data_IF_967239558048
#
_entry.id   IF_967239558048
#
_cell.length_a   1.000
_cell.length_b   1.000
_cell.length_c   1.000
_cell.angle_alpha   90.00
_cell.angle_beta   90.00
_cell.angle_gamma   90.00
#
_symmetry.space_group_name_H-M   'P 1'
#
loop_
_entity.id
_entity.type
_entity.pdbx_description
1 polymer ?
#
# COMPACT_ATOMS: atom_id res chain seq x y z
N UNK A 1 21.06 -9.58 11.52
CA UNK A 1 20.11 -9.75 10.46
C UNK A 1 19.64 -10.96 10.62
N UNK A 2 18.89 -11.68 10.36
CA UNK A 2 18.35 -13.03 9.76
C UNK A 2 17.44 -12.43 8.52
N UNK A 3 18.34 -13.52 7.54
CA UNK A 3 17.80 -12.99 6.16
C UNK A 3 17.35 -14.29 5.40
N UNK A 4 15.91 -14.67 4.76
CA UNK A 4 15.63 -15.68 3.90
C UNK A 4 15.69 -15.40 2.67
N UNK A 5 16.35 -16.34 2.01
CA UNK A 5 15.72 -16.93 0.83
C UNK A 5 14.59 -17.48 0.43
N UNK A 6 13.73 -17.25 -0.47
CA UNK A 6 12.31 -17.79 -0.34
C UNK A 6 12.29 -17.63 -2.00
N UNK A 7 11.45 -18.58 -2.75
CA UNK A 7 11.09 -18.34 -3.87
C UNK A 7 9.79 -17.06 -3.54
N UNK A 8 10.18 -16.63 -4.70
CA UNK A 8 8.45 -15.60 -5.05
C UNK A 8 7.58 -16.15 -4.76
N UNK A 9 6.75 -17.09 -5.80
CA UNK A 9 5.66 -17.45 -5.38
C UNK A 9 5.07 -17.96 -4.30
N UNK A 10 6.67 -18.74 -3.60
CA UNK A 10 6.15 -19.11 -1.64
C UNK A 10 6.17 -18.05 -1.29
N UNK A 11 6.88 -16.81 -1.76
CA UNK A 11 6.82 -15.61 -0.01
C UNK A 11 5.26 -15.18 -0.58
N UNK A 12 4.88 -15.26 -1.92
CA UNK A 12 3.67 -14.71 -1.83
C UNK A 12 2.55 -15.26 -1.21
N UNK A 13 2.64 -16.56 -0.95
CA UNK A 13 1.47 -17.51 -0.53
C UNK A 13 1.42 -16.72 1.34
N UNK A 14 2.27 -16.15 2.01
CA UNK A 14 2.63 -15.70 3.17
C UNK A 14 2.08 -14.41 3.01
N UNK A 15 2.26 -13.84 2.28
CA UNK A 15 1.75 -12.37 2.09
C UNK A 15 0.48 -11.81 1.31
N UNK A 16 -0.48 -12.77 0.79
CA UNK A 16 -1.77 -12.47 0.42
C UNK A 16 -2.38 -13.30 1.47
N UNK A 17 -1.64 -13.71 2.35
CA UNK A 17 -2.55 -14.24 3.44
C UNK A 17 -2.55 -13.46 4.61
N UNK A 18 -1.71 -12.85 4.84
CA UNK A 18 -1.37 -11.45 5.67
C UNK A 18 -1.69 -10.33 5.43
N UNK A 19 -2.05 -9.85 3.88
CA UNK A 19 -2.86 -8.85 3.72
C UNK A 19 -3.59 -9.00 3.66
N UNK A 20 -4.47 -9.26 3.46
CA UNK A 20 -6.26 -10.07 3.46
C UNK A 20 -6.67 -11.36 3.35
N UNK A 21 -7.82 -11.68 4.08
CA UNK A 21 -8.30 -12.45 4.02
C UNK A 21 -8.64 -13.71 2.63
N UNK A 22 -8.31 -14.72 3.27
CA UNK A 22 -8.12 -16.30 2.24
C UNK A 22 -9.14 -16.03 2.14
N UNK A 23 -10.44 -15.95 2.49
CA UNK A 23 -11.76 -16.22 2.29
C UNK A 23 -11.84 -15.17 0.83
N UNK A 24 -11.82 -14.39 0.60
CA UNK A 24 -11.48 -13.55 -0.94
C UNK A 24 -11.98 -13.96 -1.85
N UNK A 25 -13.06 -13.26 -2.85
CA UNK A 25 -12.85 -14.20 -4.18
C UNK A 25 -11.91 -14.29 -4.84
N UNK A 26 -11.80 -15.71 -5.66
CA UNK A 26 -11.24 -15.76 -6.64
C UNK A 26 -9.96 -14.93 -7.00
N UNK A 27 -10.97 -13.73 -7.75
CA UNK A 27 -10.73 -13.09 -8.85
C UNK A 27 -9.90 -12.00 -7.89
N UNK A 28 -10.28 -11.72 -6.67
CA UNK A 28 -9.50 -10.88 -5.63
C UNK A 28 -8.27 -10.97 -5.02
N UNK A 29 -8.37 -12.70 -4.97
CA UNK A 29 -7.08 -13.17 -4.69
C UNK A 29 -6.09 -12.99 -6.15
N UNK A 30 -6.46 -13.26 -6.96
CA UNK A 30 -5.52 -13.18 -8.25
C UNK A 30 -5.37 -12.10 -8.37
N UNK A 31 -6.04 -10.79 -8.37
CA UNK A 31 -5.38 -9.48 -8.52
C UNK A 31 -4.63 -9.07 -7.64
N UNK A 32 -4.37 -8.99 -6.10
CA UNK A 32 -3.54 -9.07 -5.48
C UNK A 32 -2.14 -10.32 -5.68
N UNK A 33 -2.35 -11.00 -6.26
CA UNK A 33 -0.79 -12.38 -6.26
C UNK A 33 -0.51 -11.14 -7.37
N UNK A 34 -1.13 -10.88 -8.22
CA UNK A 34 -0.15 -10.09 -9.69
C UNK A 34 -0.12 -8.60 -9.51
N UNK A 35 -0.82 -8.00 -8.38
CA UNK A 35 -0.16 -6.52 -7.79
C UNK A 35 1.40 -6.70 -7.07
N UNK A 36 1.27 -7.91 -5.77
CA UNK A 36 1.87 -8.09 -5.44
C UNK A 36 3.32 -8.35 -5.94
N UNK A 37 3.21 -9.27 -6.74
CA UNK A 37 4.48 -10.03 -8.16
C UNK A 37 4.90 -8.69 -8.79
N UNK A 38 4.35 -7.96 -9.34
CA UNK A 38 4.58 -6.36 -9.86
C UNK A 38 5.42 -5.80 -8.89
N UNK A 39 5.08 -5.45 -7.75
CA UNK A 39 5.60 -4.90 -7.16
C UNK A 39 7.11 -5.32 -6.64
N UNK A 40 7.01 -6.38 -6.06
CA UNK A 40 8.10 -7.00 -5.27
C UNK A 40 9.10 -6.91 -6.65
N UNK A 41 8.92 -7.33 -7.72
CA UNK A 41 9.75 -7.20 -8.64
C UNK A 41 10.46 -6.04 -9.18
N UNK A 42 9.32 -4.63 -9.55
CA UNK A 42 9.49 -3.28 -9.72
C UNK A 42 10.84 -2.66 -9.10
N UNK A 43 10.50 -3.36 -7.48
CA UNK A 43 10.97 -2.68 -6.46
C UNK A 43 12.53 -3.70 -6.75
N UNK A 44 12.74 -5.04 -6.95
CA UNK A 44 14.20 -5.55 -7.29
C UNK A 44 14.69 -5.38 -8.36
N UNK A 45 14.27 -4.89 -9.36
CA UNK A 45 14.83 -4.37 -11.02
C UNK A 45 15.27 -3.11 -10.37
N UNK A 46 14.65 -2.00 -9.64
CA UNK A 46 14.70 -0.61 -9.44
C UNK A 46 16.26 -1.13 -8.50
N UNK A 47 16.15 -1.56 -7.78
CA UNK A 47 17.58 -1.92 -6.82
C UNK A 47 18.66 -2.61 -7.56
N UNK A 48 18.44 -3.09 -8.60
CA UNK A 48 19.61 -3.98 -9.66
C UNK A 48 20.09 -2.45 -10.58
N UNK A 49 18.83 -1.87 -10.91
CA UNK A 49 19.29 -0.22 -11.99
C UNK A 49 20.26 0.35 -10.95
N UNK A 50 20.11 0.90 -9.47
CA UNK A 50 20.87 1.88 -8.65
C UNK A 50 22.11 0.81 -7.95
N UNK A 51 22.05 -0.29 -8.01
CA UNK A 51 23.57 -0.54 -7.87
C UNK A 51 24.48 -0.64 -8.92
N UNK A 52 24.32 -0.23 -10.27
CA UNK A 52 24.89 -0.08 -11.53
C UNK A 52 25.12 0.79 -11.54
N UNK A 53 24.22 1.95 -11.17
CA UNK A 53 24.32 3.74 -11.54
C UNK A 53 25.48 4.04 -10.72
N UNK A 54 26.66 4.90 -11.22
CA UNK A 54 27.37 5.47 -11.18
C UNK A 54 26.59 6.83 -9.95
N UNK A 55 25.66 7.26 -10.29
CA UNK A 55 25.26 8.80 -9.44
C UNK A 55 24.23 8.12 -8.25
N UNK A 56 25.01 8.11 -6.86
CA UNK A 56 24.07 7.86 -5.73
C UNK A 56 22.62 8.33 -5.69
N UNK A 57 21.98 7.41 -5.20
CA UNK A 57 20.64 8.16 -4.99
C UNK A 57 19.82 9.06 -4.50
N UNK A 58 19.23 9.89 -4.72
CA UNK A 58 19.02 11.13 -3.81
C UNK A 58 17.22 11.03 -2.64
N UNK A 59 17.03 10.46 -2.06
CA UNK A 59 16.03 10.05 -1.31
C UNK A 59 16.50 11.98 -0.39
N UNK A 60 16.93 12.54 0.14
CA UNK A 60 16.50 13.63 0.87
C UNK A 60 17.14 14.92 0.16
N UNK A 61 16.49 15.71 0.28
CA UNK A 61 16.76 17.50 -0.19
C UNK A 61 16.22 18.55 0.80
N UNK A 62 17.54 19.38 0.67
CA UNK A 62 17.67 20.43 1.73
C UNK A 62 18.05 21.43 1.07
N UNK A 63 17.19 22.33 1.12
CA UNK A 63 17.67 23.75 1.00
C UNK A 63 17.57 24.94 2.55
N UNK A 64 17.51 26.04 2.55
CA UNK A 64 17.52 26.87 3.41
C UNK A 64 15.84 27.25 3.75
N UNK A 65 14.74 26.58 3.16
CA UNK A 65 13.43 26.71 3.59
C UNK A 65 12.49 25.58 3.51
N UNK A 66 13.40 24.69 3.21
CA UNK A 66 12.81 23.23 2.88
C UNK A 66 13.60 22.24 2.98
N UNK A 67 13.18 20.88 3.94
CA UNK A 67 13.36 19.96 3.76
C UNK A 67 12.16 18.53 3.51
N UNK A 68 12.78 17.91 2.21
CA UNK A 68 12.20 16.75 1.89
C UNK A 68 12.64 15.65 2.02
N UNK A 69 12.48 14.71 2.87
CA UNK A 69 12.93 13.64 2.51
C UNK A 69 11.63 12.27 2.38
N UNK A 70 12.40 11.39 1.81
CA UNK A 70 11.33 10.50 1.49
C UNK A 70 11.90 8.81 1.85
N UNK A 71 11.04 8.72 2.62
CA UNK A 71 11.09 7.07 3.38
C UNK A 71 10.59 5.78 2.55
N UNK A 72 11.33 5.43 1.42
CA UNK A 72 10.74 4.14 0.61
C UNK A 72 11.87 3.33 1.26
N UNK A 73 12.27 2.27 0.15
CA UNK A 73 12.87 1.34 0.03
C UNK A 73 14.65 0.82 0.38
N UNK A 74 14.77 2.22 0.25
CA UNK A 74 16.42 2.75 0.09
C UNK A 74 16.76 2.03 1.62
N UNK A 75 15.99 1.39 2.48
CA UNK A 75 16.81 1.17 3.75
C UNK A 75 17.26 0.03 3.79
N UNK A 76 16.96 -1.15 2.72
CA UNK A 76 17.40 -2.05 2.89
C UNK A 76 18.65 -2.45 1.89
N UNK A 77 19.52 -2.31 2.48
CA UNK A 77 21.32 -2.76 1.93
C UNK A 77 21.55 -4.44 1.75
N UNK A 78 21.03 -5.06 2.21
CA UNK A 78 21.42 -6.15 1.97
C UNK A 78 20.52 -7.70 1.88
N UNK A 79 19.30 -6.83 1.25
CA UNK A 79 18.25 -8.15 1.14
C UNK A 79 16.78 -7.27 0.54
N UNK A 80 16.07 -7.82 -0.12
CA UNK A 80 15.09 -7.17 -1.02
C UNK A 80 14.06 -6.73 -0.48
N UNK A 81 13.56 -7.20 0.49
CA UNK A 81 12.06 -6.54 1.34
C UNK A 81 12.00 -7.13 2.56
N UNK A 82 11.58 -5.99 3.88
CA UNK A 82 11.39 -6.43 4.99
C UNK A 82 10.18 -7.26 4.98
N UNK A 83 9.64 -7.98 6.41
CA UNK A 83 8.58 -8.69 6.25
C UNK A 83 7.48 -7.85 7.21
N UNK A 84 7.23 -6.45 7.18
CA UNK A 84 6.90 -5.60 7.84
C UNK A 84 5.98 -4.53 6.84
N UNK A 85 5.34 -3.59 7.64
CA UNK A 85 4.23 -2.90 6.39
C UNK A 85 4.87 -2.16 5.63
N UNK A 86 6.38 -1.70 6.17
CA UNK A 86 6.88 -0.84 4.87
C UNK A 86 7.19 -1.26 3.72
N UNK A 87 6.85 -2.86 3.57
CA UNK A 87 7.43 -3.27 2.13
C UNK A 87 5.99 -3.93 1.60
N UNK A 88 6.14 -5.34 2.48
CA UNK A 88 4.57 -6.23 2.18
C UNK A 88 4.63 -7.24 3.73
N UNK A 89 3.82 -7.38 3.98
CA UNK A 89 3.49 -8.00 5.52
C UNK A 89 3.94 -9.58 5.06
N UNK A 90 4.84 -9.68 5.74
CA UNK A 90 5.25 -11.48 5.41
C UNK A 90 5.49 -12.13 7.05
N UNK A 91 4.52 -13.22 7.24
CA UNK A 91 4.45 -13.51 8.57
C UNK A 91 5.24 -15.18 8.05
N UNK A 92 5.95 -15.88 7.54
CA UNK A 92 6.42 -16.80 7.15
C UNK A 92 5.83 -17.74 6.17
N UNK A 93 6.63 -18.37 5.72
CA UNK A 93 5.63 -20.00 5.00
C UNK A 93 5.17 -21.16 5.70
N UNK A 94 4.76 -21.25 7.11
CA UNK A 94 4.46 -21.76 7.83
C UNK A 94 2.25 -21.20 8.10
N UNK A 95 2.43 -20.48 7.53
CA UNK A 95 0.92 -19.39 7.22
C UNK A 95 0.58 -19.78 5.97
N UNK A 96 1.18 -20.43 4.99
CA UNK A 96 0.74 -20.39 3.69
C UNK A 96 -0.03 -21.58 3.14
N UNK A 97 -1.24 -21.92 4.26
CA UNK A 97 -1.37 -22.86 3.75
C UNK A 97 -2.88 -23.03 3.19
N UNK A 98 -3.13 -21.98 2.59
CA UNK A 98 -4.97 -21.49 2.22
C UNK A 98 -4.46 -22.14 0.68
N UNK A 99 -5.77 -23.58 0.34
CA UNK A 99 -5.56 -24.10 -1.06
C UNK A 99 -6.41 -22.28 -1.94
N UNK A 100 -7.09 -21.76 -2.16
CA UNK A 100 -7.46 -20.86 -3.06
C UNK A 100 -6.56 -19.54 -2.88
N UNK A 101 -5.83 -19.44 -2.11
CA UNK A 101 -4.22 -18.07 -2.10
C UNK A 101 -3.64 -19.34 -3.08
N UNK A 102 -3.19 -20.35 -3.20
CA UNK A 102 -2.23 -21.40 -3.46
C UNK A 102 -2.93 -21.52 -5.03
N UNK A 103 -3.84 -21.55 -5.68
CA UNK A 103 -4.72 -21.18 -6.47
C UNK A 103 -4.72 -20.39 -7.58
N UNK A 104 -5.06 -18.88 -6.85
CA UNK A 104 -4.93 -17.73 -7.37
C UNK A 104 -3.46 -17.37 -7.88
N UNK A 105 -2.29 -17.93 -7.04
CA UNK A 105 -1.09 -17.85 -7.12
C UNK A 105 -0.33 -18.61 -8.61
N UNK A 106 -0.77 -19.80 -8.42
CA UNK A 106 -1.06 -20.88 -9.56
C UNK A 106 -1.09 -20.38 -10.67
N UNK A 107 -3.17 -19.73 -11.21
CA UNK A 107 -3.54 -19.54 -12.00
C UNK A 107 -2.65 -17.92 -12.41
N UNK A 108 -2.16 -16.84 -12.20
CA UNK A 108 -1.85 -16.10 -12.49
C UNK A 108 -0.10 -16.20 -12.38
N UNK A 109 0.19 -17.39 -12.28
CA UNK A 109 1.76 -17.31 -12.21
C UNK A 109 2.77 -16.95 -13.21
N UNK A 110 3.43 -15.54 -12.83
CA UNK A 110 4.55 -14.80 -13.74
C UNK A 110 3.49 -13.69 -15.02
N UNK A 111 2.21 -13.60 -14.30
CA UNK A 111 1.65 -12.71 -14.72
C UNK A 111 2.34 -11.13 -13.94
N UNK A 112 2.14 -10.01 -14.94
CA UNK A 112 2.88 -8.87 -14.13
C UNK A 112 1.87 -7.59 -14.68
N UNK A 113 1.62 -6.62 -13.99
CA UNK A 113 1.45 -5.49 -14.67
C UNK A 113 2.68 -4.68 -14.96
N UNK A 114 2.63 -4.32 -16.80
CA UNK A 114 3.87 -3.19 -16.85
C UNK A 114 3.43 -2.09 -17.40
N UNK A 115 4.22 -1.15 -18.16
CA UNK A 115 3.80 0.01 -18.81
C UNK A 115 4.87 0.42 -19.23
N UNK A 116 4.90 1.04 -20.68
CA UNK A 116 5.46 1.20 -21.37
C UNK A 116 6.95 0.30 -20.93
N UNK A 117 6.50 -1.10 -21.39
CA UNK A 117 7.23 -2.17 -21.31
C UNK A 117 8.53 -2.19 -19.75
N UNK A 118 8.32 -1.10 -18.54
CA UNK A 118 8.49 -1.56 -17.47
C UNK A 118 7.23 -2.09 -16.46
N UNK A 119 8.10 -3.12 -16.31
CA UNK A 119 6.94 -3.85 -14.81
C UNK A 119 6.42 -2.20 -13.77
N UNK A 120 5.17 -2.43 -13.25
CA UNK A 120 4.75 -1.09 -12.81
C UNK A 120 5.40 -1.30 -11.23
N UNK A 121 5.34 -0.35 -10.77
CA UNK A 121 5.19 -0.31 -9.23
C UNK A 121 3.78 -0.49 -8.39
N UNK A 122 3.22 -1.23 -8.20
CA UNK A 122 2.18 -1.62 -8.11
C UNK A 122 1.81 -1.40 -6.50
N UNK A 123 2.30 -0.38 -5.57
CA UNK A 123 1.71 0.10 -4.15
C UNK A 123 -0.14 -0.21 -4.45
N UNK A 124 -0.26 -1.05 -3.21
CA UNK A 124 -1.62 -0.69 -3.06
C UNK A 124 -2.15 -0.25 -1.84
N UNK A 125 -3.37 -0.25 -1.42
CA UNK A 125 -3.85 0.27 0.18
C UNK A 125 -5.06 -0.05 0.22
N UNK A 126 -5.35 -0.51 2.37
CA UNK A 126 -6.42 -0.80 2.36
C UNK A 126 -7.89 0.25 2.16
N UNK A 127 -7.68 1.36 1.98
CA UNK A 127 -8.75 2.70 2.08
C UNK A 127 -7.65 3.74 1.59
N UNK A 128 -8.39 4.12 0.31
CA UNK A 128 -8.28 5.12 -0.63
C UNK A 128 -8.89 7.03 -0.13
N UNK A 129 -9.30 6.72 1.29
CA UNK A 129 -10.54 7.66 1.72
C UNK A 129 -11.02 8.77 0.95
N UNK A 130 -11.28 7.59 0.08
CA UNK A 130 -11.98 8.07 -1.11
C UNK A 130 -11.79 7.96 -2.87
N UNK A 131 -10.72 8.87 -2.62
CA UNK A 131 -9.80 8.79 -3.88
C UNK A 131 -8.32 8.00 -3.83
N UNK A 132 -7.66 7.33 -4.98
CA UNK A 132 -6.27 7.10 -5.57
C UNK A 132 -5.44 8.56 -5.19
N UNK A 133 -4.20 8.32 -4.78
CA UNK A 133 -3.53 9.13 -5.09
C UNK A 133 -2.30 9.51 -5.84
N UNK A 134 -1.68 10.28 -6.32
CA UNK A 134 -0.56 10.38 -7.79
C UNK A 134 0.62 9.95 -6.72
N UNK A 135 1.37 9.07 -7.42
CA UNK A 135 2.59 8.67 -7.26
C UNK A 135 3.49 9.85 -6.41
N UNK A 136 4.14 10.89 -7.25
CA UNK A 136 4.50 11.82 -6.78
C UNK A 136 4.36 12.90 -4.95
N UNK A 137 3.15 12.73 -5.05
CA UNK A 137 2.74 13.23 -4.04
C UNK A 137 2.73 12.62 -3.10
N UNK A 138 3.10 11.46 -2.97
CA UNK A 138 3.45 10.44 -1.40
C UNK A 138 4.80 9.87 -1.81
N UNK A 139 5.30 9.37 -2.87
CA UNK A 139 6.85 8.93 -2.89
C UNK A 139 7.99 9.86 -3.63
N UNK A 140 8.56 9.49 -4.59
CA UNK A 140 9.58 9.88 -5.21
C UNK A 140 8.75 10.89 -6.08
N UNK A 141 9.63 12.08 -6.54
CA UNK A 141 9.46 13.10 -7.81
C UNK A 141 9.65 12.31 -9.05
N UNK A 142 8.54 11.79 -9.47
CA UNK A 142 8.44 10.46 -10.66
C UNK A 142 7.20 10.57 -10.73
N UNK A 143 6.99 11.18 -12.22
CA UNK A 143 5.61 10.61 -12.47
C UNK A 143 5.42 9.21 -13.17
N UNK A 144 4.39 8.25 -12.30
CA UNK A 144 3.54 7.45 -13.41
C UNK A 144 2.36 7.08 -14.44
N UNK A 145 1.97 7.51 -14.90
CA UNK A 145 1.41 7.43 -15.72
C UNK A 145 0.39 6.49 -15.45
N UNK A 146 0.10 5.20 -14.94
CA UNK A 146 -0.90 4.00 -14.43
C UNK A 146 -0.73 4.61 -12.92
N UNK A 147 -0.40 5.25 -12.18
CA UNK A 147 -0.53 5.69 -11.14
C UNK A 147 -1.25 7.42 -10.96
N UNK A 148 -2.65 7.24 -11.05
CA UNK A 148 -3.44 8.35 -11.29
C UNK A 148 -4.61 8.57 -10.29
N UNK A 149 -5.33 9.65 -10.39
CA UNK A 149 -6.48 10.07 -9.40
C UNK A 149 -7.71 9.64 -9.71
N UNK A 150 -7.66 8.56 -8.85
CA UNK A 150 -9.30 7.53 -9.54
C UNK A 150 -10.02 8.06 -8.11
N UNK A 151 -11.53 8.34 -8.57
CA UNK A 151 -12.13 8.65 -7.39
C UNK A 151 -13.37 6.95 -7.32
N UNK A 152 -13.04 6.80 -6.01
CA UNK A 152 -13.57 5.51 -5.09
C UNK A 152 -14.96 5.08 -4.95
N UNK A 153 -15.91 5.60 -6.09
CA UNK A 153 -17.45 5.82 -6.06
C UNK A 153 -17.82 5.89 -7.80
N UNK A 154 -19.26 5.31 -7.65
CA UNK A 154 -19.63 5.03 -8.81
C UNK A 154 -20.02 6.74 -9.40
N UNK A 155 -19.84 7.85 -8.72
CA UNK A 155 -19.32 9.13 -9.32
C UNK A 155 -18.51 9.55 -9.34
N UNK A 156 -17.67 10.13 -10.49
CA UNK A 156 -16.33 10.10 -10.88
C UNK A 156 -15.80 11.59 -10.27
N UNK A 157 -16.50 12.53 -10.09
CA UNK A 157 -16.42 14.14 -9.36
C UNK A 157 -15.58 14.30 -8.33
N UNK A 158 -14.67 14.83 -8.65
CA UNK A 158 -13.87 15.44 -7.98
C UNK A 158 -14.19 16.86 -6.76
N UNK A 159 -13.95 16.99 -5.15
CA UNK A 159 -13.78 17.84 -4.68
C UNK A 159 -12.55 18.94 -5.29
N UNK A 160 -12.60 20.16 -5.57
CA UNK A 160 -11.29 21.19 -5.70
C UNK A 160 -10.92 21.44 -4.68
N UNK A 161 -9.82 20.89 -4.00
CA UNK A 161 -8.98 20.84 -2.86
C UNK A 161 -8.59 22.12 -2.47
N UNK A 162 -8.23 22.67 -3.63
CA UNK A 162 -7.47 24.37 -3.51
C UNK A 162 -8.48 24.97 -2.99
N UNK A 163 -10.32 25.04 -2.72
CA UNK A 163 -11.29 26.16 -2.36
C UNK A 163 -11.62 25.27 -1.02
N UNK A 164 -11.40 26.05 0.10
CA UNK A 164 -11.24 25.95 1.54
C UNK A 164 -12.75 25.30 1.69
N UNK A 165 -13.52 25.61 1.55
CA UNK A 165 -15.35 24.97 1.51
C UNK A 165 -15.44 23.75 1.28
N UNK A 166 -14.41 23.10 0.48
CA UNK A 166 -14.19 22.02 -0.65
C UNK A 166 -13.83 21.37 0.41
N UNK A 167 -12.45 21.64 0.67
CA UNK A 167 -11.45 20.84 1.51
C UNK A 167 -11.86 20.63 2.77
N UNK A 168 -12.61 21.55 3.73
CA UNK A 168 -13.17 21.29 4.88
C UNK A 168 -14.30 20.57 4.39
N UNK A 169 -15.34 20.11 4.18
CA UNK A 169 -16.11 19.22 3.63
C UNK A 169 -15.73 18.05 3.57
N UNK A 170 -14.49 17.39 2.46
CA UNK A 170 -13.77 16.52 2.16
C UNK A 170 -13.28 15.66 3.21
N UNK A 171 -12.60 16.67 4.04
CA UNK A 171 -11.90 16.48 5.24
C UNK A 171 -13.13 16.10 6.56
N UNK A 172 -13.69 16.73 6.97
CA UNK A 172 -14.65 16.50 7.97
C UNK A 172 -15.91 15.96 7.99
N UNK A 173 -16.08 15.69 6.64
CA UNK A 173 -17.30 13.91 6.34
C UNK A 173 -16.82 13.03 5.78
N UNK A 174 -17.57 11.72 5.04
CA UNK A 174 -17.41 10.90 4.94
C UNK A 174 -18.33 10.69 3.60
N UNK A 175 -17.55 11.40 2.61
CA UNK A 175 -18.13 11.04 1.26
C UNK A 175 -18.37 9.48 1.13
N UNK A 176 -19.59 9.10 0.03
CA UNK A 176 -19.28 8.08 -0.78
C UNK A 176 -18.20 7.03 -0.80
N UNK A 177 -17.55 6.04 -1.01
CA UNK A 177 -16.88 5.33 -1.47
C UNK A 177 -16.48 3.90 -0.78
N UNK A 178 -16.09 3.12 -2.19
CA UNK A 178 -16.38 1.53 -2.13
C UNK A 178 -15.71 1.28 -0.90
N UNK A 179 -14.62 1.82 -0.54
CA UNK A 179 -13.53 1.62 0.62
C UNK A 179 -14.26 1.71 1.68
N UNK A 180 -15.58 2.96 2.15
CA UNK A 180 -16.36 3.09 2.87
C UNK A 180 -17.27 2.48 2.99
N UNK A 181 -17.33 0.51 3.63
CA UNK A 181 -18.34 -0.20 3.22
C UNK A 181 -18.51 -0.70 5.44
N UNK A 182 -19.07 -0.24 5.77
CA UNK A 182 -19.94 -0.93 6.85
C UNK A 182 -20.55 -2.48 6.98
N UNK A 183 -20.71 -3.28 5.88
CA UNK A 183 -21.20 -4.57 5.45
C UNK A 183 -20.02 -5.71 6.02
N UNK A 184 -20.53 -6.34 7.44
CA UNK A 184 -19.50 -6.60 7.53
C UNK A 184 -19.87 -7.98 7.09
N UNK A 185 -20.64 -8.80 6.39
CA UNK A 185 -20.42 -9.77 5.71
C UNK A 185 -19.23 -9.87 4.47
N UNK A 186 -19.17 -8.42 3.92
CA UNK A 186 -17.97 -8.57 2.52
C UNK A 186 -16.72 -8.00 3.40
N UNK A 187 -17.34 -7.06 4.50
CA UNK A 187 -15.74 -7.14 5.55
C UNK A 187 -14.77 -8.44 6.06
N UNK A 188 -15.71 -9.15 6.30
CA UNK A 188 -15.19 -10.68 6.86
C UNK A 188 -14.78 -11.37 5.83
N UNK A 189 -14.66 -10.85 4.08
CA UNK A 189 -14.41 -12.14 3.59
C UNK A 189 -13.20 -11.32 3.17
N UNK A 190 -12.97 -10.10 3.22
CA UNK A 190 -11.87 -9.02 2.85
C UNK A 190 -11.10 -9.05 4.21
N UNK A 191 -11.16 -8.74 4.87
CA UNK A 191 -10.43 -8.38 6.42
C UNK A 191 -10.05 -9.66 6.66
N UNK A 192 -8.63 -9.90 7.43
CA UNK A 192 -8.27 -10.75 8.90
C UNK A 192 -8.66 -10.17 9.61
N UNK A 193 -8.85 -11.11 10.57
CA UNK A 193 -9.30 -11.44 12.00
C UNK A 193 -9.24 -9.89 12.74
N UNK A 194 -7.41 -9.68 12.90
CA UNK A 194 -7.22 -8.58 13.43
C UNK A 194 -7.43 -7.16 12.63
N UNK A 195 -8.17 -7.09 11.30
CA UNK A 195 -8.42 -5.82 10.77
C UNK A 195 -10.04 -5.24 10.82
N UNK A 196 -10.59 -6.47 11.47
CA UNK A 196 -12.08 -6.22 11.68
C UNK A 196 -12.06 -5.49 12.98
N UNK A 197 -11.64 -5.51 13.79
CA UNK A 197 -11.39 -4.88 15.32
C UNK A 197 -11.77 -3.29 14.75
N UNK A 198 -10.60 -2.93 13.69
CA UNK A 198 -11.05 -1.17 13.80
C UNK A 198 -11.83 -1.04 12.53
N UNK A 199 -13.00 -0.52 13.62
CA UNK A 199 -14.16 -0.14 12.78
C UNK A 199 -14.65 0.95 12.31
N UNK A 200 -13.43 1.94 12.34
CA UNK A 200 -13.50 3.25 11.71
C UNK A 200 -12.41 3.25 11.25
N UNK A 201 -11.92 2.86 10.29
CA UNK A 201 -10.56 2.91 9.16
C UNK A 201 -10.72 3.45 8.16
N UNK A 202 -11.90 4.14 7.93
CA UNK A 202 -12.15 5.18 6.79
C UNK A 202 -12.10 6.47 7.18
N UNK A 203 -12.40 7.08 8.07
CA UNK A 203 -12.58 8.33 8.88
C UNK A 203 -12.51 8.07 10.74
N UNK A 204 -11.81 8.40 11.23
CA UNK A 204 -11.25 8.63 12.87
C UNK A 204 -11.24 9.83 12.48
N UNK A 205 -11.59 9.94 14.43
CA UNK A 205 -11.38 11.39 14.93
C UNK A 205 -11.34 11.41 16.48
N UNK A 206 -9.73 11.55 16.76
CA UNK A 206 -9.58 11.67 18.44
C UNK A 206 -9.59 13.44 18.43
N UNK A 207 -10.12 13.37 19.54
CA UNK A 207 -10.21 14.49 20.29
C UNK A 207 -9.15 14.77 21.78
N UNK A 208 -8.36 15.27 21.92
CA UNK A 208 -7.88 16.04 22.88
C UNK A 208 -8.07 17.32 23.72
N UNK A 209 -7.93 17.56 24.96
CA UNK A 209 -8.17 18.66 25.73
C UNK A 209 -6.12 19.25 25.69
N UNK A 210 -6.41 20.17 26.39
CA UNK A 210 -4.62 21.39 26.02
C UNK A 210 -4.01 19.92 26.91
N UNK A 211 -4.69 19.72 28.63
CA UNK A 211 -3.82 18.96 29.21
C UNK A 211 -3.20 17.86 28.91
N UNK A 212 -4.26 16.77 28.13
CA UNK A 212 -3.77 15.76 27.70
C UNK A 212 -2.79 16.05 26.56
N UNK A 213 -2.77 16.52 25.61
CA UNK A 213 -1.93 17.46 25.10
C UNK A 213 -0.75 17.51 25.72
N UNK A 214 -0.48 18.17 25.95
CA UNK A 214 0.39 19.16 26.81
C UNK A 214 1.15 17.58 27.74
N UNK A 215 0.75 16.72 28.71
CA UNK A 215 1.48 15.61 29.06
C UNK A 215 1.88 14.49 28.42
N UNK A 216 0.95 14.55 27.16
CA UNK A 216 2.13 13.86 25.79
C UNK A 216 3.14 14.16 25.03
N UNK A 217 3.82 15.35 25.83
CA UNK A 217 5.17 16.46 24.82
C UNK A 217 6.23 15.81 26.01
N UNK A 218 5.15 16.02 27.27
CA UNK A 218 6.45 15.88 28.46
C UNK A 218 6.89 14.41 29.43
N UNK A 219 6.43 13.03 28.32
CA UNK A 219 6.74 12.19 28.42
C UNK A 219 8.34 11.78 27.98
#
# INVERSE_FOLDING_TARGET
>A
VAINQVDIEEYLTSVISSEMSANASLELLKSHAVISRSWILAQVAKNFKLSKSSTPYKSCYRDNETLIRWYDREDHKIFDVCADDHCQRYQGITRASNPTVIEAIKETRGELLTSEGNICDARFSKCCGGATELFENCWEPVHHPYLTVLRDSADKNYPDLTKESEADKWIRTSPEAFCNTEDKEILSQVLNNYDLETTDFYRWKVTYTQDELSALIHK
#
